data_IF_043333464959
#
_entry.id   IF_043333464959
#
_cell.length_a   1.000
_cell.length_b   1.000
_cell.length_c   1.000
_cell.angle_alpha   90.00
_cell.angle_beta   90.00
_cell.angle_gamma   90.00
#
_symmetry.space_group_name_H-M   'P 1'
#
loop_
_entity.id
_entity.type
_entity.pdbx_description
1 polymer ?
#
# COMPACT_ATOMS: atom_id res chain seq x y z
N UNK A 1 1.68 -17.13 -12.30
CA UNK A 1 1.60 -16.21 -13.21
C UNK A 1 0.20 -16.12 -14.03
N UNK A 2 -0.91 -15.52 -13.22
CA UNK A 2 -1.96 -14.91 -13.39
C UNK A 2 -2.35 -13.51 -13.14
N UNK A 3 -1.88 -13.38 -11.69
CA UNK A 3 -1.95 -12.35 -10.99
C UNK A 3 -1.51 -10.97 -11.48
N UNK A 4 -0.56 -11.34 -12.21
CA UNK A 4 1.00 -9.80 -12.33
C UNK A 4 -0.04 -9.04 -13.28
N UNK A 5 -1.36 -9.80 -13.96
CA UNK A 5 -1.60 -8.68 -15.57
C UNK A 5 -2.59 -7.60 -14.90
N UNK A 6 -3.18 -7.96 -13.48
CA UNK A 6 -4.27 -6.91 -13.22
C UNK A 6 -3.47 -5.50 -11.94
N UNK A 7 -2.33 -5.30 -12.32
CA UNK A 7 -1.93 -4.65 -11.61
C UNK A 7 -1.10 -3.57 -13.48
N UNK A 8 -1.32 -4.15 -13.79
CA UNK A 8 -0.91 -3.04 -15.47
C UNK A 8 -2.14 -2.81 -16.18
N UNK A 9 -2.81 -3.27 -16.49
CA UNK A 9 -4.31 -2.71 -16.80
C UNK A 9 -4.99 -1.65 -16.15
N UNK A 10 -4.91 -1.23 -14.68
CA UNK A 10 -5.86 0.02 -13.93
C UNK A 10 -4.63 1.29 -14.28
N UNK A 11 -3.58 1.21 -15.28
CA UNK A 11 -2.84 2.20 -15.38
C UNK A 11 -3.26 3.11 -16.58
N UNK A 12 -4.36 3.15 -17.45
CA UNK A 12 -4.50 3.70 -18.27
C UNK A 12 -5.79 4.76 -18.47
N UNK A 13 -6.23 5.22 -17.36
CA UNK A 13 -7.29 6.21 -17.16
C UNK A 13 -7.35 6.83 -16.34
N UNK A 14 -6.44 7.66 -15.96
CA UNK A 14 -6.96 9.29 -15.26
C UNK A 14 -6.12 10.48 -15.60
N UNK A 15 -6.26 11.90 -16.41
CA UNK A 15 -5.74 12.49 -15.87
C UNK A 15 -6.99 13.53 -15.61
N UNK A 16 -6.95 14.36 -14.23
CA UNK A 16 -7.89 15.36 -13.63
C UNK A 16 -8.64 14.82 -12.69
N UNK A 17 -8.83 15.42 -11.84
CA UNK A 17 -9.42 16.20 -10.45
C UNK A 17 -8.70 16.48 -9.40
N UNK A 18 -7.81 17.70 -8.88
CA UNK A 18 -7.33 18.36 -8.26
C UNK A 18 -8.84 19.08 -7.45
N UNK A 19 -9.73 18.59 -6.23
CA UNK A 19 -9.84 19.70 -5.27
C UNK A 19 -10.36 18.96 -4.36
N UNK A 20 -9.89 19.57 -3.04
CA UNK A 20 -10.91 18.80 -1.81
C UNK A 20 -10.09 18.69 -0.49
N UNK A 21 -9.69 19.12 0.02
CA UNK A 21 -8.74 19.44 1.01
C UNK A 21 -10.44 19.98 2.37
N UNK A 22 -10.27 18.89 3.05
CA UNK A 22 -11.49 19.47 4.14
C UNK A 22 -10.24 18.54 5.22
N UNK A 23 -10.13 19.54 6.30
CA UNK A 23 -8.73 19.34 7.68
C UNK A 23 -10.36 18.75 8.50
N UNK A 24 -10.22 17.83 9.04
CA UNK A 24 -11.14 17.50 10.36
C UNK A 24 -10.01 17.62 11.53
N UNK A 25 -10.19 18.61 12.11
CA UNK A 25 -9.54 18.82 13.53
C UNK A 25 -9.99 17.90 14.15
N UNK A 26 -9.13 16.65 15.05
CA UNK A 26 -9.22 16.25 16.70
C UNK A 26 -10.57 15.35 16.84
N UNK A 27 -10.15 14.10 17.03
CA UNK A 27 -9.91 12.71 18.03
C UNK A 27 -8.50 12.04 17.43
N UNK A 28 -7.63 12.22 17.75
CA UNK A 28 -6.85 10.74 18.15
C UNK A 28 -7.12 9.62 18.71
N UNK A 29 -8.06 8.98 18.18
CA UNK A 29 -8.54 7.44 18.61
C UNK A 29 -6.66 6.77 19.07
N UNK A 30 -6.65 6.27 20.00
CA UNK A 30 -5.38 5.39 20.46
C UNK A 30 -5.01 4.39 20.14
N UNK A 31 -5.74 3.63 19.15
CA UNK A 31 -6.39 2.71 18.18
C UNK A 31 -5.42 2.77 17.27
N UNK A 32 -5.27 1.06 16.46
CA UNK A 32 -4.69 0.77 15.33
C UNK A 32 -5.04 1.88 14.00
N UNK A 33 -4.14 2.47 13.28
CA UNK A 33 -4.98 3.01 12.14
C UNK A 33 -3.98 2.56 10.78
N UNK A 34 -4.95 2.74 9.78
CA UNK A 34 -4.93 1.43 8.74
C UNK A 34 -4.04 2.84 8.16
N UNK A 35 -3.81 4.29 8.12
CA UNK A 35 -3.51 5.01 7.49
C UNK A 35 -1.80 5.57 8.13
N UNK A 36 -0.81 5.88 7.09
CA UNK A 36 0.40 6.00 7.72
C UNK A 36 1.42 4.91 8.24
N UNK A 37 1.11 3.75 7.76
CA UNK A 37 1.52 2.43 7.87
C UNK A 37 1.76 2.01 6.81
N UNK A 38 3.26 1.53 6.79
CA UNK A 38 3.77 0.30 5.84
C UNK A 38 3.23 -0.61 5.60
N UNK A 39 2.17 -1.05 4.74
CA UNK A 39 1.97 -2.61 4.87
C UNK A 39 2.14 -3.15 3.90
N UNK A 40 2.78 -4.54 4.01
CA UNK A 40 3.60 -5.21 3.54
C UNK A 40 2.91 -6.62 2.99
N UNK A 41 3.27 -7.53 1.52
CA UNK A 41 1.84 -8.38 1.68
C UNK A 41 3.37 -9.37 1.29
N UNK A 42 3.20 -10.34 2.40
CA UNK A 42 4.09 -11.56 2.36
C UNK A 42 4.47 -12.35 1.11
N UNK A 43 4.05 -12.48 0.09
CA UNK A 43 4.43 -12.90 -1.44
C UNK A 43 5.42 -11.91 -1.72
N UNK A 44 6.76 -12.70 -2.20
CA UNK A 44 7.25 -11.99 -3.25
C UNK A 44 6.93 -12.39 -4.45
N UNK A 45 6.43 -10.54 -5.11
CA UNK A 45 6.71 -10.71 -6.46
C UNK A 45 7.65 -10.71 -7.94
N UNK A 46 9.03 -10.85 -6.77
CA UNK A 46 10.29 -11.17 -7.61
C UNK A 46 11.08 -11.53 -6.58
N UNK A 47 12.57 -12.35 -6.82
CA UNK A 47 13.30 -12.56 -5.65
C UNK A 47 13.95 -11.67 -4.90
N UNK A 48 13.57 -11.56 -3.47
CA UNK A 48 14.11 -10.11 -2.45
C UNK A 48 13.16 -8.73 -2.82
N UNK A 49 12.35 -8.88 -3.17
CA UNK A 49 11.28 -8.00 -3.65
C UNK A 49 10.14 -8.02 -2.92
N UNK A 50 9.49 -7.46 -1.64
CA UNK A 50 7.95 -7.04 -1.47
C UNK A 50 7.58 -6.08 -1.86
N UNK A 51 6.28 -6.11 -2.09
CA UNK A 51 5.12 -4.99 -2.28
C UNK A 51 4.90 -4.24 -0.90
N UNK A 52 4.43 -3.02 -1.31
CA UNK A 52 4.09 -2.25 0.06
C UNK A 52 2.94 -1.38 -0.41
N UNK A 53 1.77 -1.60 0.22
CA UNK A 53 0.55 -0.73 0.00
C UNK A 53 0.93 0.43 1.24
N UNK A 54 0.95 2.02 0.90
CA UNK A 54 0.69 3.11 1.88
C UNK A 54 -0.09 3.81 1.54
N UNK A 55 -0.89 4.40 2.66
CA UNK A 55 -1.88 4.76 2.69
C UNK A 55 -1.77 6.34 3.91
N UNK A 56 -2.12 7.57 2.74
CA UNK A 56 -1.33 9.03 4.00
C UNK A 56 -2.17 9.72 2.99
N UNK A 57 -2.73 10.75 4.35
CA UNK A 57 -3.19 12.44 3.59
C UNK A 57 -3.59 12.44 2.43
N UNK A 58 -4.89 11.51 1.96
CA UNK A 58 -6.01 11.25 1.01
C UNK A 58 -4.98 10.97 -0.19
N UNK A 59 -3.88 10.29 -0.67
CA UNK A 59 -3.33 9.85 -1.20
C UNK A 59 -2.49 7.89 -1.10
N UNK A 60 -3.10 7.21 -1.86
CA UNK A 60 -2.74 6.10 -1.65
C UNK A 60 -1.59 5.61 -2.50
N UNK A 61 -0.04 5.08 -2.07
CA UNK A 61 0.56 4.76 -2.90
C UNK A 61 1.39 3.46 -3.00
N UNK A 62 2.07 3.06 -3.90
CA UNK A 62 2.45 1.60 -3.96
C UNK A 62 4.35 1.81 -3.68
N UNK A 63 4.61 1.30 -3.03
CA UNK A 63 6.26 0.92 -2.85
C UNK A 63 6.64 -0.51 -3.11
N UNK A 64 7.73 -0.92 -2.95
CA UNK A 64 8.44 -1.82 -3.33
C UNK A 64 9.56 -1.65 -1.97
N UNK A 65 9.78 -2.53 -1.21
CA UNK A 65 10.98 -3.32 -0.21
C UNK A 65 12.30 -4.14 -0.80
N UNK A 66 13.41 -4.04 -0.65
CA UNK A 66 14.36 -4.59 -1.41
C UNK A 66 14.82 -5.74 0.00
N UNK A 67 14.48 -6.99 0.15
CA UNK A 67 14.52 -7.69 0.82
C UNK A 67 15.73 -7.96 1.38
N UNK A 68 16.34 -8.19 0.06
CA UNK A 68 17.97 -8.93 -0.56
C UNK A 68 18.64 -7.71 -0.90
N UNK A 69 20.13 -7.51 -1.15
CA UNK A 69 20.82 -7.32 -2.20
C UNK A 69 20.72 -7.47 -3.57
N UNK A 70 20.45 -8.97 -4.15
CA UNK A 70 19.37 -8.88 -5.20
C UNK A 70 18.02 -8.06 -5.95
N UNK A 71 17.28 -8.17 -4.83
CA UNK A 71 16.31 -7.32 -4.82
C UNK A 71 16.37 -5.69 -5.02
N UNK A 72 17.80 -5.54 -3.86
CA UNK A 72 18.00 -3.58 -4.43
C UNK A 72 18.78 -3.58 -5.47
N UNK A 73 19.50 -4.68 -5.92
CA UNK A 73 19.83 -4.38 -7.53
C UNK A 73 19.21 -4.53 -8.62
N UNK A 74 18.03 -5.13 -8.15
CA UNK A 74 16.26 -5.33 -9.19
C UNK A 74 16.07 -4.16 -9.62
N UNK A 75 15.75 -3.26 -8.00
CA UNK A 75 14.93 -1.76 -8.08
C UNK A 75 15.76 -0.90 -8.31
N UNK A 76 17.52 -0.91 -8.29
CA UNK A 76 18.38 -0.04 -8.68
C UNK A 76 18.22 0.33 -9.82
N UNK A 77 18.61 -0.83 -11.19
CA UNK A 77 18.73 -0.62 -12.73
C UNK A 77 17.21 -0.51 -12.99
N UNK A 78 16.29 -0.75 -12.86
CA UNK A 78 15.10 0.21 -13.05
C UNK A 78 14.77 1.53 -12.89
N UNK A 79 14.37 1.64 -11.40
CA UNK A 79 14.67 3.36 -11.12
C UNK A 79 15.64 4.34 -11.21
N UNK A 80 16.93 3.40 -11.96
CA UNK A 80 18.31 4.13 -11.97
C UNK A 80 18.98 5.28 -10.84
N UNK A 81 18.28 4.46 -9.34
CA UNK A 81 18.80 4.75 -7.83
C UNK A 81 19.49 3.84 -7.67
N UNK A 82 20.32 4.34 -6.17
CA UNK A 82 21.51 3.55 -5.50
C UNK A 82 20.07 2.78 -4.57
N UNK A 83 19.77 2.06 -4.50
CA UNK A 83 19.04 1.21 -3.91
C UNK A 83 19.60 0.09 -2.86
N UNK A 84 19.41 0.08 -1.76
CA UNK A 84 20.23 -0.73 -0.68
C UNK A 84 19.05 -1.68 -0.27
N UNK A 85 19.60 -3.06 0.22
CA UNK A 85 18.86 -3.94 0.97
C UNK A 85 18.23 -3.31 2.10
N UNK A 86 16.74 -3.08 2.60
CA UNK A 86 16.08 -2.73 3.66
C UNK A 86 16.01 -1.75 3.12
N UNK A 87 15.90 -1.15 1.82
CA UNK A 87 15.47 0.09 1.49
C UNK A 87 13.51 0.30 0.91
N UNK A 88 13.53 1.20 1.16
CA UNK A 88 11.75 1.33 0.75
C UNK A 88 11.60 1.94 -0.34
N UNK A 89 11.25 1.59 -1.48
CA UNK A 89 11.63 2.48 -3.04
C UNK A 89 10.69 2.62 -3.73
N UNK A 90 9.65 4.17 -3.53
CA UNK A 90 8.46 4.80 -4.44
C UNK A 90 8.52 4.38 -5.43
N UNK A 91 7.28 3.12 -6.10
CA UNK A 91 7.28 2.58 -7.30
C UNK A 91 6.39 3.98 -8.31
N UNK A 92 5.53 4.19 -7.73
CA UNK A 92 4.55 4.56 -8.79
C UNK A 92 2.95 5.32 -7.29
N UNK A 93 2.84 6.72 -7.36
CA UNK A 93 1.39 6.92 -6.54
C UNK A 93 0.23 6.24 -7.88
N UNK A 94 -0.52 5.49 -6.95
CA UNK A 94 -1.80 4.71 -7.37
C UNK A 94 -3.05 6.14 -7.43
N UNK A 95 -3.42 7.02 -6.68
CA UNK A 95 -4.55 7.29 -6.63
C UNK A 95 -4.79 7.95 -5.13
N UNK A 96 -5.69 9.25 -5.26
CA UNK A 96 -6.73 9.40 -4.20
C UNK A 96 -7.42 8.53 -3.95
N UNK A 97 -7.49 8.46 -2.31
CA UNK A 97 -8.51 7.98 -1.76
C UNK A 97 -9.75 8.27 -0.54
N UNK A 98 -10.94 8.41 -0.21
CA UNK A 98 -11.32 8.53 1.03
C UNK A 98 -11.43 7.17 1.95
N UNK A 99 -11.73 7.64 3.01
CA UNK A 99 -12.07 6.11 4.44
C UNK A 99 -12.77 6.62 5.03
N UNK A 100 -13.99 5.41 4.91
CA UNK A 100 -14.56 5.37 6.39
C UNK A 100 -14.78 4.47 7.34
N UNK A 101 -14.18 4.88 8.50
CA UNK A 101 -14.09 3.85 9.45
C UNK A 101 -15.59 3.13 10.22
N UNK A 102 -15.65 2.09 10.36
CA UNK A 102 -16.63 1.67 11.22
C UNK A 102 -16.67 1.72 12.36
N UNK A 103 -17.75 1.42 13.62
CA UNK A 103 -17.19 2.18 14.85
C UNK A 103 -16.66 0.82 15.50
N UNK A 104 -16.04 0.05 14.96
CA UNK A 104 -15.43 -1.39 16.00
C UNK A 104 -13.97 -0.49 15.83
N UNK A 105 -13.39 0.26 15.14
CA UNK A 105 -12.06 0.92 15.05
C UNK A 105 -11.31 0.23 13.70
N UNK A 106 -11.80 -1.18 14.11
CA UNK A 106 -10.88 -2.01 13.51
C UNK A 106 -11.27 -2.69 11.92
N UNK A 107 -11.87 -1.92 10.95
CA UNK A 107 -12.73 -2.24 10.08
C UNK A 107 -13.17 -0.74 9.12
N UNK A 108 -12.97 -0.58 7.82
CA UNK A 108 -13.71 0.31 6.76
C UNK A 108 -13.69 -0.11 5.66
N UNK A 109 -14.35 1.36 4.98
CA UNK A 109 -13.93 1.03 3.85
C UNK A 109 -12.98 2.18 3.13
N UNK A 110 -12.13 1.73 1.86
CA UNK A 110 -11.60 2.97 1.21
C UNK A 110 -12.03 2.66 0.13
N UNK A 111 -12.35 3.91 -0.37
CA UNK A 111 -13.00 4.30 -1.78
C UNK A 111 -12.10 5.12 -2.54
N UNK A 112 -11.52 4.96 -3.62
CA UNK A 112 -10.72 5.40 -4.78
C UNK A 112 -10.98 5.38 -6.16
N UNK A 113 -10.91 6.45 -7.17
CA UNK A 113 -11.45 6.38 -8.48
C UNK A 113 -11.06 5.23 -9.08
N UNK A 114 -10.20 4.06 -8.93
CA UNK A 114 -9.53 2.46 -9.39
C UNK A 114 -10.31 1.96 -8.74
N UNK A 115 -10.90 1.81 -7.66
CA UNK A 115 -11.87 0.27 -7.13
C UNK A 115 -12.31 1.28 -5.88
N UNK A 116 -13.08 0.02 -5.47
CA UNK A 116 -13.27 -0.03 -3.62
C UNK A 116 -12.37 -0.99 -2.94
N UNK A 117 -12.21 -0.57 -1.57
CA UNK A 117 -11.97 -1.85 -0.70
C UNK A 117 -12.15 -1.76 0.79
N UNK A 118 -12.07 -2.72 1.28
CA UNK A 118 -12.53 -3.07 2.47
C UNK A 118 -11.20 -3.79 3.29
N UNK A 119 -10.99 -3.10 4.49
CA UNK A 119 -10.40 -3.77 5.04
C UNK A 119 -11.16 -3.88 6.37
N UNK A 120 -10.43 -5.03 7.16
CA UNK A 120 -10.82 -5.54 8.21
C UNK A 120 -9.77 -6.60 9.03
N UNK A 121 -9.53 -6.39 10.52
CA UNK A 121 -9.30 -7.38 11.52
C UNK A 121 -7.84 -6.40 11.95
N UNK A 122 -7.85 -5.57 11.87
CA UNK A 122 -7.00 -4.03 11.65
C UNK A 122 -6.33 -4.18 13.33
N UNK A 123 -5.00 -4.63 13.46
CA UNK A 123 -4.14 -4.39 14.39
C UNK A 123 -2.71 -3.88 13.98
N UNK A 124 -2.30 -3.67 15.44
CA UNK A 124 -0.77 -2.61 15.43
C UNK A 124 -0.06 -3.40 14.17
N UNK A 125 -0.17 -4.98 13.81
CA UNK A 125 0.84 -5.69 13.11
C UNK A 125 0.29 -6.06 11.67
N UNK A 126 -1.06 -5.85 11.64
CA UNK A 126 -2.02 -6.93 10.56
C UNK A 126 -2.88 -6.18 10.47
N UNK A 127 -3.41 -6.24 8.92
CA UNK A 127 -4.79 -5.84 8.33
C UNK A 127 -5.12 -6.66 7.11
N UNK A 128 -6.15 -6.97 6.95
CA UNK A 128 -7.13 -8.00 5.68
C UNK A 128 -7.45 -6.57 4.86
N UNK A 129 -7.20 -6.93 4.00
CA UNK A 129 -7.89 -5.73 2.78
C UNK A 129 -8.60 -6.52 1.38
N UNK A 130 -9.46 -6.68 1.20
CA UNK A 130 -10.21 -7.26 0.38
C UNK A 130 -10.77 -5.69 -0.90
N UNK A 131 -10.26 -5.98 -1.80
CA UNK A 131 -10.20 -4.98 -3.25
C UNK A 131 -11.75 -5.33 -4.17
N UNK A 132 -12.39 -4.80 -4.67
CA UNK A 132 -13.48 -4.90 -5.48
C UNK A 132 -13.52 -3.84 -6.89
N UNK A 133 -13.33 -4.77 -7.89
CA UNK A 133 -13.76 -3.67 -9.10
C UNK A 133 -14.99 -3.97 -9.76
N UNK A 134 -15.61 -3.76 -10.48
CA UNK A 134 -17.10 -3.82 -11.14
C UNK A 134 -17.94 -5.06 -11.45
N UNK A 135 -16.73 -5.88 -11.52
CA UNK A 135 -16.77 -7.50 -11.58
C UNK A 135 -16.81 -8.23 -10.21
N UNK A 136 -16.54 -7.63 -9.01
CA UNK A 136 -16.98 -8.32 -7.88
C UNK A 136 -15.24 -7.95 -7.25
N UNK A 137 -15.51 -8.65 -6.18
CA UNK A 137 -13.92 -9.27 -5.52
C UNK A 137 -12.68 -9.34 -6.81
N UNK A 138 -11.67 -9.25 -6.69
CA UNK A 138 -10.40 -9.23 -7.61
C UNK A 138 -8.95 -9.49 -6.44
N UNK A 139 -9.06 -8.76 -5.46
CA UNK A 139 -8.55 -9.60 -4.62
C UNK A 139 -7.85 -9.89 -2.87
N UNK A 140 -7.56 -10.46 -2.30
CA UNK A 140 -7.69 -10.74 -1.03
C UNK A 140 -6.16 -10.89 -0.31
N UNK A 141 -5.61 -9.69 0.39
CA UNK A 141 -4.56 -9.77 0.62
C UNK A 141 -4.61 -9.21 2.46
N UNK A 142 -3.90 -10.29 3.13
CA UNK A 142 -3.41 -10.62 4.46
C UNK A 142 -2.10 -9.62 4.42
N UNK A 143 -1.52 -8.41 5.12
CA UNK A 143 -0.93 -7.56 5.06
C UNK A 143 -0.70 -7.84 6.39
N UNK A 144 0.94 -7.50 6.54
CA UNK A 144 1.58 -6.48 7.70
C UNK A 144 2.39 -5.85 7.81
N UNK A 145 2.91 -5.23 9.07
CA UNK A 145 4.09 -4.06 9.18
C UNK A 145 5.73 -5.03 9.28
N UNK A 146 6.19 -4.49 8.72
CA UNK A 146 7.67 -4.69 8.46
C UNK A 146 8.77 -5.05 9.88
N UNK A 147 8.15 -4.53 10.90
CA UNK A 147 8.41 -4.93 12.48
C UNK A 147 7.97 -6.03 12.85
N UNK A 148 6.79 -6.90 12.42
CA UNK A 148 6.05 -7.70 13.05
C UNK A 148 7.00 -8.96 11.82
N UNK A 149 7.34 -8.78 10.33
CA UNK A 149 8.23 -9.02 9.71
C UNK A 149 9.46 -9.58 10.05
N UNK A 150 9.87 -8.47 10.85
CA UNK A 150 11.62 -8.99 11.59
C UNK A 150 12.79 -8.30 10.37
N UNK A 151 11.34 -7.27 9.15
CA UNK A 151 12.32 -6.70 8.54
C UNK A 151 13.00 -5.27 9.14
N UNK A 152 14.29 -5.10 8.91
CA UNK A 152 14.52 -3.22 9.25
C UNK A 152 13.86 -2.54 7.48
N UNK A 153 13.79 -1.04 8.16
CA UNK A 153 13.50 -0.15 7.18
C UNK A 153 14.91 0.71 7.29
N UNK A 154 16.05 0.76 6.57
CA UNK A 154 17.01 1.50 6.22
C UNK A 154 16.87 2.77 5.84
N UNK A 155 15.98 3.25 4.85
CA UNK A 155 15.63 4.26 4.48
C UNK A 155 14.34 4.35 3.40
N UNK A 156 14.08 5.32 2.88
CA UNK A 156 12.65 5.63 2.06
C UNK A 156 13.51 5.96 0.77
N UNK A 157 13.38 5.88 -0.77
CA UNK A 157 14.16 6.29 -1.97
C UNK A 157 12.73 6.70 -2.44
N UNK A 158 12.83 7.93 -2.81
CA UNK A 158 12.02 8.66 -3.59
C UNK A 158 12.18 8.72 -5.16
#
# INVERSE_FOLDING_TARGET
MKKFIFYAVALLSVASLLNGCKKDDGNESKGPNVEGVFWFEEEEPAPGVMMVLYLKDGNMSYYAYAKSDEGAAMLSEETRKIVKKGNIVLTFPLSAYTIVKNEDGTSGTINSPIGKMEYSGLTENSVLIVAYDSEGETARLQLYTLEYLGFPVTGIVE
#
